data_IF_216479976364
#
_entry.id   IF_216479976364
#
_cell.length_a   1.000
_cell.length_b   1.000
_cell.length_c   1.000
_cell.angle_alpha   90.00
_cell.angle_beta   90.00
_cell.angle_gamma   90.00
#
_symmetry.space_group_name_H-M   'P 1'
#
loop_
_entity.id
_entity.type
_entity.pdbx_description
1 polymer ?
#
# COMPACT_ATOMS: atom_id res chain seq x y z
N UNK A 1 -25.10 26.96 -18.17
CA UNK A 1 -24.46 25.88 -19.29
C UNK A 1 -24.56 24.43 -18.22
N UNK A 2 -25.01 23.61 -18.30
CA UNK A 2 -24.73 22.38 -17.40
C UNK A 2 -23.28 21.91 -17.65
N UNK A 3 -22.91 21.73 -16.24
CA UNK A 3 -21.54 20.81 -16.11
C UNK A 3 -22.10 19.83 -16.55
N UNK A 4 -20.81 19.09 -17.56
CA UNK A 4 -20.65 17.50 -18.62
C UNK A 4 -20.22 17.10 -17.45
N UNK A 5 -20.53 16.04 -16.68
CA UNK A 5 -19.74 15.15 -15.57
C UNK A 5 -19.18 14.33 -16.74
N UNK A 6 -18.19 13.80 -16.42
CA UNK A 6 -17.31 13.21 -17.49
C UNK A 6 -17.40 11.84 -17.29
N UNK A 7 -17.93 11.75 -18.66
CA UNK A 7 -18.00 10.05 -18.98
C UNK A 7 -17.23 9.10 -18.88
N UNK A 8 -17.93 8.30 -17.87
CA UNK A 8 -17.60 6.85 -17.59
C UNK A 8 -17.21 6.53 -19.20
N UNK A 9 -15.31 6.17 -19.22
CA UNK A 9 -14.95 5.91 -20.27
C UNK A 9 -15.37 4.25 -19.84
N UNK A 10 -16.32 3.56 -20.88
CA UNK A 10 -16.18 1.92 -20.51
C UNK A 10 -14.75 1.16 -20.48
N UNK A 11 -13.46 1.49 -20.91
CA UNK A 11 -12.24 1.09 -20.54
C UNK A 11 -11.61 1.39 -19.53
N UNK A 12 -12.23 2.75 -18.52
CA UNK A 12 -11.85 2.91 -17.37
C UNK A 12 -12.47 2.62 -16.24
N UNK A 13 -12.56 1.44 -16.17
CA UNK A 13 -13.28 0.78 -15.15
C UNK A 13 -12.45 0.10 -13.52
N UNK A 14 -12.04 1.02 -12.80
CA UNK A 14 -11.30 0.45 -11.94
C UNK A 14 -11.34 -0.85 -11.23
N UNK A 15 -12.70 -1.68 -11.26
CA UNK A 15 -12.86 -2.66 -11.16
C UNK A 15 -11.81 -3.48 -11.86
N UNK A 16 -11.45 -3.67 -12.77
CA UNK A 16 -10.89 -4.45 -13.89
C UNK A 16 -9.18 -4.33 -13.62
N UNK A 17 -8.58 -5.57 -13.55
CA UNK A 17 -6.87 -5.23 -13.32
C UNK A 17 -6.73 -4.46 -15.08
N UNK A 18 -5.57 -3.49 -14.65
CA UNK A 18 -5.16 -3.07 -15.48
C UNK A 18 -4.03 -3.92 -16.86
N UNK A 19 -4.36 -4.01 -18.06
CA UNK A 19 -3.44 -4.96 -18.42
C UNK A 19 -1.83 -4.29 -18.52
N UNK A 20 -0.91 -5.43 -18.56
CA UNK A 20 0.33 -5.46 -19.33
C UNK A 20 0.71 -4.64 -20.50
N UNK A 21 1.35 -3.97 -20.59
CA UNK A 21 1.29 -3.59 -22.36
C UNK A 21 2.75 -3.75 -22.65
N UNK A 22 3.04 -3.62 -23.87
CA UNK A 22 4.38 -4.19 -24.60
C UNK A 22 5.41 -2.42 -24.09
N UNK A 23 6.52 -2.63 -23.63
CA UNK A 23 7.21 -1.70 -23.14
C UNK A 23 6.99 -1.23 -22.05
N UNK A 24 6.27 -2.03 -20.99
CA UNK A 24 6.22 -2.06 -19.54
C UNK A 24 7.51 -2.48 -19.31
N UNK A 25 7.92 -1.47 -18.13
CA UNK A 25 9.31 -2.21 -17.42
C UNK A 25 8.95 -3.04 -16.12
N UNK A 26 8.97 -4.32 -15.81
CA UNK A 26 8.58 -5.08 -15.46
C UNK A 26 9.58 -5.60 -14.43
N UNK A 27 9.30 -6.11 -12.78
CA UNK A 27 9.96 -6.95 -12.15
C UNK A 27 9.12 -8.00 -11.67
N UNK A 28 9.94 -9.48 -11.61
CA UNK A 28 9.17 -10.36 -11.33
C UNK A 28 10.07 -11.24 -10.51
N UNK A 29 9.21 -11.85 -10.03
CA UNK A 29 9.81 -13.14 -8.88
C UNK A 29 8.94 -14.57 -9.62
N UNK A 30 10.02 -16.11 -9.62
CA UNK A 30 9.35 -17.02 -10.26
C UNK A 30 10.24 -18.08 -9.81
N UNK A 31 9.73 -18.87 -10.64
CA UNK A 31 10.56 -20.12 -11.18
C UNK A 31 11.00 -19.85 -12.73
N UNK A 32 11.82 -20.38 -13.46
CA UNK A 32 12.17 -21.19 -14.35
C UNK A 32 11.18 -22.62 -14.61
N UNK A 33 10.73 -22.80 -15.64
CA UNK A 33 9.53 -24.14 -15.81
C UNK A 33 9.33 -24.08 -17.23
N UNK A 34 9.89 -25.46 -17.18
CA UNK A 34 9.93 -26.20 -18.64
C UNK A 34 8.17 -26.29 -19.40
N UNK A 35 7.61 -26.13 -20.25
CA UNK A 35 6.43 -25.85 -21.33
C UNK A 35 6.21 -27.53 -20.73
N UNK A 36 7.13 -28.09 -20.95
CA UNK A 36 6.45 -29.68 -20.95
C UNK A 36 7.30 -30.46 -20.75
N UNK A 37 7.40 -31.80 -19.62
CA UNK A 37 8.55 -32.83 -19.72
C UNK A 37 9.65 -32.47 -20.75
N UNK A 38 10.59 -32.38 -20.10
CA UNK A 38 11.90 -32.66 -21.28
C UNK A 38 11.96 -31.74 -22.45
N UNK A 39 11.09 -30.48 -22.18
CA UNK A 39 10.89 -29.40 -23.21
C UNK A 39 12.40 -28.46 -23.19
N UNK A 40 12.81 -28.27 -24.42
CA UNK A 40 14.11 -27.21 -24.37
C UNK A 40 13.31 -25.62 -24.10
N UNK A 41 12.20 -25.77 -23.99
CA UNK A 41 11.60 -24.13 -24.06
C UNK A 41 11.05 -24.14 -22.26
N UNK A 42 11.33 -22.75 -22.52
CA UNK A 42 11.03 -22.96 -20.86
C UNK A 42 9.74 -21.40 -21.01
N UNK A 43 9.08 -21.09 -19.55
CA UNK A 43 8.09 -20.27 -19.25
C UNK A 43 8.66 -19.69 -17.85
N UNK A 44 8.58 -18.81 -17.59
CA UNK A 44 8.66 -18.15 -16.22
C UNK A 44 7.55 -18.20 -15.69
N UNK A 45 6.97 -18.91 -14.36
CA UNK A 45 6.30 -18.99 -13.46
C UNK A 45 5.96 -17.96 -12.41
N UNK A 46 5.39 -16.45 -12.96
CA UNK A 46 5.78 -15.70 -11.83
C UNK A 46 4.82 -15.69 -10.92
N UNK A 47 5.01 -15.74 -9.50
CA UNK A 47 4.12 -15.28 -8.12
C UNK A 47 3.86 -14.16 -7.99
N UNK A 48 4.85 -13.19 -8.17
CA UNK A 48 5.05 -11.86 -8.33
C UNK A 48 5.32 -10.85 -9.60
N UNK A 49 4.82 -10.09 -9.59
CA UNK A 49 5.09 -9.09 -10.88
C UNK A 49 5.01 -7.50 -10.42
N UNK A 50 6.02 -6.78 -10.06
CA UNK A 50 5.48 -5.30 -10.10
C UNK A 50 5.99 -4.32 -11.46
N UNK A 51 5.22 -3.71 -11.80
CA UNK A 51 5.56 -2.84 -12.99
C UNK A 51 5.93 -1.68 -12.42
N UNK A 52 6.80 -0.62 -13.21
CA UNK A 52 7.22 0.84 -12.79
C UNK A 52 6.40 1.53 -13.62
N UNK A 53 4.91 1.45 -13.47
CA UNK A 53 3.49 2.33 -14.00
C UNK A 53 2.78 2.89 -13.11
N UNK A 54 2.48 3.83 -13.17
CA UNK A 54 1.72 4.59 -12.71
C UNK A 54 0.21 4.34 -12.76
N UNK A 55 -0.83 3.88 -11.72
CA UNK A 55 -1.70 3.70 -12.38
C UNK A 55 -3.24 4.20 -10.90
N UNK A 56 -4.09 5.44 -11.85
CA UNK A 56 -4.83 5.77 -11.19
C UNK A 56 -6.28 5.69 -10.83
N UNK A 57 -7.13 6.11 -10.13
CA UNK A 57 -8.56 6.11 -10.12
C UNK A 57 -9.06 7.17 -10.26
N UNK A 58 -10.51 7.91 -10.91
CA UNK A 58 -10.78 9.32 -10.47
C UNK A 58 -10.68 9.56 -9.52
N UNK A 59 -10.58 11.12 -9.33
CA UNK A 59 -10.90 11.46 -8.12
C UNK A 59 -12.01 11.70 -7.10
N UNK A 60 -11.91 11.41 -5.86
CA UNK A 60 -13.36 11.03 -5.14
C UNK A 60 -14.08 9.99 -5.07
N UNK A 61 -13.68 9.18 -6.21
CA UNK A 61 -14.20 7.88 -6.59
C UNK A 61 -14.29 6.46 -5.93
N UNK A 62 -14.84 5.77 -6.05
CA UNK A 62 -14.81 3.94 -5.12
C UNK A 62 -14.71 3.52 -6.63
N UNK A 63 -13.97 2.17 -6.89
CA UNK A 63 -13.10 1.77 -6.05
C UNK A 63 -12.54 2.59 -6.18
N UNK A 64 -10.96 2.98 -4.86
CA UNK A 64 -9.45 3.29 -4.93
C UNK A 64 -9.07 2.23 -3.96
N UNK A 65 -7.77 2.37 -4.74
CA UNK A 65 -6.76 1.46 -3.71
C UNK A 65 -5.54 2.03 -2.90
N UNK A 66 -5.23 1.60 -2.11
CA UNK A 66 -3.88 1.99 -1.28
C UNK A 66 -3.09 0.61 -1.12
N UNK A 67 -1.58 0.79 -1.51
CA UNK A 67 -0.67 -0.53 -0.81
C UNK A 67 0.31 0.58 -0.40
N UNK A 68 1.13 -0.08 0.73
CA UNK A 68 2.08 -0.28 1.21
C UNK A 68 3.20 -0.82 1.14
N UNK A 69 4.22 0.20 0.15
CA UNK A 69 5.21 -0.41 -0.19
C UNK A 69 6.76 -0.77 0.67
N UNK A 70 6.63 0.25 1.66
CA UNK A 70 7.54 -0.13 2.44
C UNK A 70 7.09 0.27 4.12
N UNK A 71 7.05 -0.66 5.12
CA UNK A 71 6.72 -0.42 6.36
C UNK A 71 7.77 -1.10 7.14
N UNK A 72 8.42 0.20 8.37
CA UNK A 72 10.09 -0.06 9.13
C UNK A 72 9.70 0.17 9.98
N UNK A 73 9.63 -0.46 11.20
CA UNK A 73 9.70 -0.44 12.56
C UNK A 73 11.27 -0.51 12.88
N UNK A 74 11.74 0.40 13.83
CA UNK A 74 12.31 0.25 14.42
C UNK A 74 12.96 -0.17 15.53
N UNK A 75 13.65 -0.78 16.35
CA UNK A 75 13.52 -1.68 17.99
C UNK A 75 14.48 -0.41 18.55
N UNK A 76 13.83 -0.28 19.34
CA UNK A 76 15.10 0.77 20.21
C UNK A 76 15.22 -0.29 21.40
N UNK A 77 16.89 -0.75 20.90
CA UNK A 77 17.77 -1.08 22.09
C UNK A 77 18.28 0.02 22.63
N UNK A 78 18.84 -0.71 24.27
CA UNK A 78 19.62 0.49 24.83
C UNK A 78 20.79 -0.15 24.30
N UNK A 79 21.88 1.14 23.53
CA UNK A 79 23.09 1.15 23.26
C UNK A 79 24.11 0.55 23.76
N UNK A 80 24.73 -0.79 24.21
CA UNK A 80 25.60 -1.22 24.81
C UNK A 80 27.34 -0.45 24.91
N UNK A 81 28.01 0.04 26.29
CA UNK A 81 29.00 0.97 25.80
C UNK A 81 29.74 -0.05 25.05
N UNK A 82 30.93 0.62 24.09
CA UNK A 82 32.08 0.06 23.81
C UNK A 82 31.54 -1.04 22.34
N UNK A 83 30.19 -1.91 21.92
CA UNK A 83 29.89 -2.57 21.02
C UNK A 83 29.12 -1.59 20.18
N UNK A 84 29.47 -1.92 18.89
CA UNK A 84 28.71 -1.29 17.60
C UNK A 84 27.69 -2.39 17.48
N UNK A 85 26.68 -1.36 17.46
CA UNK A 85 25.46 -2.35 17.42
C UNK A 85 24.41 -1.51 15.88
N UNK A 86 23.59 -2.03 15.10
CA UNK A 86 22.70 -1.39 14.21
C UNK A 86 21.96 -1.20 14.65
N UNK A 87 21.36 -0.05 14.81
CA UNK A 87 20.07 0.58 15.44
C UNK A 87 19.50 1.29 14.47
N UNK A 88 18.37 0.81 14.08
CA UNK A 88 17.15 1.18 13.13
C UNK A 88 16.39 2.00 14.24
N UNK A 89 16.31 3.11 14.71
CA UNK A 89 15.56 3.73 15.16
C UNK A 89 14.36 4.65 14.43
N UNK A 90 13.59 4.14 13.72
CA UNK A 90 12.39 4.94 12.91
C UNK A 90 11.68 3.79 13.07
N UNK A 91 10.46 4.45 12.91
CA UNK A 91 9.03 4.48 12.09
C UNK A 91 8.91 4.99 10.90
N UNK A 92 9.02 4.11 9.64
CA UNK A 92 8.66 4.74 8.49
C UNK A 92 7.58 3.59 7.53
N UNK A 93 6.64 4.96 7.41
CA UNK A 93 5.85 3.96 5.81
C UNK A 93 6.08 4.71 4.63
N UNK A 94 6.11 3.93 3.61
CA UNK A 94 6.18 4.46 1.99
C UNK A 94 4.97 3.60 1.54
N UNK A 95 3.75 4.51 1.17
CA UNK A 95 2.96 3.97 0.64
C UNK A 95 2.38 4.52 -0.85
N UNK A 96 1.52 4.15 -1.84
CA UNK A 96 1.14 4.87 -2.93
C UNK A 96 -0.40 4.74 -2.45
N UNK A 97 -1.21 5.87 -3.37
CA UNK A 97 -2.57 5.37 -3.44
C UNK A 97 -3.35 5.68 -4.86
N UNK A 98 -3.85 5.49 -5.77
CA UNK A 98 -4.54 5.37 -6.79
C UNK A 98 -5.34 6.88 -6.94
N UNK A 99 -5.61 7.17 -5.78
CA UNK A 99 -6.59 8.75 -5.90
C UNK A 99 -5.78 9.39 -4.89
N UNK A 100 -5.25 10.36 -5.74
CA UNK A 100 -4.08 11.46 -5.13
C UNK A 100 -4.95 12.84 -4.56
N UNK A 101 -6.22 12.78 -4.77
CA UNK A 101 -7.12 13.55 -4.43
C UNK A 101 -7.64 13.58 -2.84
N UNK A 102 -6.99 11.90 -2.35
CA UNK A 102 -7.85 11.96 -0.84
C UNK A 102 -7.20 11.62 -0.27
N UNK A 103 -7.03 12.19 1.18
CA UNK A 103 -5.94 11.45 2.25
C UNK A 103 -5.95 10.45 2.84
N UNK A 104 -4.86 10.05 3.30
CA UNK A 104 -4.65 8.55 3.68
C UNK A 104 -4.50 8.59 5.47
N UNK A 105 -4.79 7.86 5.87
CA UNK A 105 -4.70 7.31 7.63
C UNK A 105 -4.30 6.30 7.33
N UNK A 106 -3.12 6.76 8.33
CA UNK A 106 -2.16 5.68 9.22
C UNK A 106 -2.67 4.75 10.09
N UNK A 107 -3.15 3.68 10.55
CA UNK A 107 -3.54 3.05 11.83
C UNK A 107 -2.20 2.51 12.32
N UNK A 108 -2.41 2.24 13.49
CA UNK A 108 -1.45 1.47 14.27
C UNK A 108 -2.88 -0.13 14.79
N UNK A 109 -2.16 -0.75 14.54
CA UNK A 109 -3.19 -1.89 15.03
C UNK A 109 -2.69 -2.62 16.33
N UNK A 110 -3.67 -2.35 17.22
CA UNK A 110 -3.54 -2.57 19.31
C UNK A 110 -4.29 -3.96 19.10
N UNK A 111 -3.41 -5.40 19.60
CA UNK A 111 -3.65 -6.34 20.05
C UNK A 111 -4.32 -6.29 21.46
N UNK A 112 -4.99 -6.47 21.99
CA UNK A 112 -5.64 -6.64 23.13
C UNK A 112 -5.50 -7.99 23.15
N UNK A 113 -4.91 -8.49 24.54
CA UNK A 113 -4.37 -9.55 25.17
C UNK A 113 -6.03 -10.50 25.63
N UNK A 114 -6.98 -9.91 26.21
CA UNK A 114 -8.41 -9.93 26.90
C UNK A 114 -9.50 -9.83 25.71
N UNK A 115 -9.56 -10.06 24.84
CA UNK A 115 -10.97 -9.49 23.51
C UNK A 115 -10.01 -10.23 22.29
N UNK A 116 -10.62 -11.07 21.72
CA UNK A 116 -10.33 -11.33 20.20
C UNK A 116 -10.50 -10.28 19.52
N UNK A 117 -9.72 -9.07 18.96
CA UNK A 117 -9.88 -8.25 18.77
C UNK A 117 -8.89 -7.65 18.15
N UNK A 118 -8.67 -6.90 17.03
CA UNK A 118 -7.48 -5.89 17.13
C UNK A 118 -8.17 -4.53 16.89
N UNK A 119 -7.68 -3.66 17.87
CA UNK A 119 -8.02 -2.49 17.31
C UNK A 119 -7.51 -1.56 17.08
N UNK A 120 -7.95 -0.82 15.84
CA UNK A 120 -7.73 0.37 15.09
C UNK A 120 -7.48 1.82 15.97
N UNK A 121 -6.28 2.13 15.75
CA UNK A 121 -5.84 3.48 16.46
C UNK A 121 -5.10 4.63 15.68
N UNK A 122 -5.81 5.68 15.18
CA UNK A 122 -5.06 6.43 14.39
C UNK A 122 -4.10 7.16 14.54
N UNK A 123 -2.75 6.92 13.84
CA UNK A 123 -1.50 7.07 14.09
C UNK A 123 -1.57 8.92 13.37
N UNK A 124 -1.90 9.09 12.50
CA UNK A 124 -2.04 10.13 11.51
C UNK A 124 -2.46 9.97 9.83
N UNK A 125 -2.74 11.36 9.82
CA UNK A 125 -3.35 11.00 8.13
C UNK A 125 -2.48 12.06 7.10
N UNK A 126 -2.18 11.17 6.25
CA UNK A 126 -0.92 11.63 5.37
C UNK A 126 -1.83 12.58 4.08
N UNK A 127 -1.29 13.20 3.14
CA UNK A 127 -1.50 14.10 2.02
C UNK A 127 -0.86 13.24 0.95
N UNK A 128 -1.31 12.71 -0.48
CA UNK A 128 -0.52 12.31 -1.25
C UNK A 128 0.20 13.05 -1.80
N UNK A 129 1.64 13.12 -2.26
CA UNK A 129 1.98 13.80 -3.38
C UNK A 129 1.41 14.25 -4.55
N UNK A 130 1.23 15.30 -5.28
CA UNK A 130 0.92 15.52 -6.43
C UNK A 130 1.56 16.53 -7.34
N UNK A 131 2.88 15.66 -7.18
CA UNK A 131 3.75 16.44 -7.87
C UNK A 131 5.57 15.37 -8.12
N UNK A 132 5.26 14.93 -9.20
CA UNK A 132 6.66 14.09 -9.12
C UNK A 132 6.20 12.75 -9.30
N UNK A 133 6.25 12.04 -8.25
CA UNK A 133 5.67 10.50 -8.02
C UNK A 133 4.27 10.69 -7.43
N UNK A 134 3.08 11.18 -8.09
CA UNK A 134 1.74 11.19 -7.34
C UNK A 134 1.28 10.05 -6.83
N UNK A 135 0.50 10.69 -5.81
CA UNK A 135 -0.30 9.15 -5.14
C UNK A 135 0.65 8.50 -3.97
N UNK A 136 2.48 8.86 -4.24
CA UNK A 136 2.76 8.61 -3.12
C UNK A 136 2.44 8.92 -1.92
N UNK A 137 2.37 8.41 -0.60
CA UNK A 137 2.35 8.49 0.80
C UNK A 137 3.74 8.31 1.83
N UNK A 138 4.05 9.53 2.86
CA UNK A 138 5.07 9.00 2.93
C UNK A 138 5.24 9.33 4.46
N UNK A 139 6.02 9.20 5.62
CA UNK A 139 6.06 9.23 6.85
C UNK A 139 7.37 8.81 7.47
N UNK A 140 8.09 9.58 7.77
CA UNK A 140 9.47 8.64 9.46
C UNK A 140 8.93 9.79 9.76
N UNK A 141 9.13 8.83 11.02
CA UNK A 141 8.75 9.37 13.14
C UNK A 141 10.14 8.65 13.27
N UNK A 142 10.83 9.57 14.10
CA UNK A 142 12.32 9.35 15.28
C UNK A 142 11.34 8.57 15.93
N UNK A 143 12.19 7.68 16.31
CA UNK A 143 11.76 6.03 17.47
C UNK A 143 11.83 6.51 18.45
N UNK A 144 12.69 8.05 18.92
CA UNK A 144 13.57 8.54 20.26
C UNK A 144 12.03 9.12 20.78
N UNK A 145 10.85 9.70 19.65
CA UNK A 145 9.51 9.92 20.51
C UNK A 145 9.09 8.34 21.16
N UNK A 146 8.37 8.98 22.68
CA UNK A 146 7.78 7.75 22.92
C UNK A 146 6.40 7.50 22.11
N UNK A 147 6.59 7.15 21.20
CA UNK A 147 5.33 7.41 20.51
C UNK A 147 4.38 5.53 20.71
N UNK A 148 3.89 5.56 22.12
CA UNK A 148 2.84 4.71 22.67
C UNK A 148 3.39 3.55 22.57
N UNK A 149 2.68 2.32 22.78
CA UNK A 149 2.83 1.43 22.54
C UNK A 149 2.88 0.52 21.08
N UNK A 150 4.08 0.32 20.79
CA UNK A 150 4.72 -0.20 19.95
C UNK A 150 3.90 -0.72 19.33
N UNK A 151 3.27 -0.99 17.77
CA UNK A 151 2.27 -2.17 17.14
C UNK A 151 3.09 -3.40 16.57
N UNK A 152 2.93 -4.24 16.36
CA UNK A 152 3.55 -5.03 15.14
C UNK A 152 2.95 -4.42 14.12
N UNK A 153 1.46 -4.39 13.51
CA UNK A 153 0.92 -4.10 12.55
C UNK A 153 0.89 -3.09 12.11
N UNK A 154 0.92 -2.53 10.71
CA UNK A 154 -0.09 -1.07 10.12
C UNK A 154 -1.29 -1.80 9.60
N UNK A 155 -2.00 -0.72 9.11
CA UNK A 155 -2.68 -0.20 8.30
C UNK A 155 -2.84 0.98 7.90
N UNK A 156 -2.68 1.10 6.38
CA UNK A 156 -3.10 2.37 6.12
C UNK A 156 -4.92 1.94 4.83
N UNK A 157 -5.76 3.59 4.71
CA UNK A 157 -7.19 3.91 4.77
C UNK A 157 -6.84 4.73 4.00
N UNK A 158 -7.88 4.89 2.87
CA UNK A 158 -7.94 6.38 2.25
C UNK A 158 -9.13 6.93 3.23
N UNK A 159 -8.81 8.43 3.55
CA UNK A 159 -9.63 8.88 4.57
C UNK A 159 -11.50 8.97 3.89
N UNK A 160 -12.34 8.71 4.84
CA UNK A 160 -14.07 8.97 4.60
C UNK A 160 -14.12 7.02 4.30
N UNK A 161 -13.52 6.11 4.20
CA UNK A 161 -13.58 5.12 3.93
C UNK A 161 -14.33 3.78 4.81
N UNK A 162 -15.09 3.83 5.28
CA UNK A 162 -15.42 2.78 6.46
C UNK A 162 -15.55 1.09 6.56
N UNK A 163 -15.14 0.59 5.37
CA UNK A 163 -14.87 -0.45 5.19
C UNK A 163 -13.92 -0.38 3.82
N UNK A 164 -12.33 -1.45 4.30
CA UNK A 164 -11.47 -1.67 3.39
C UNK A 164 -11.41 -3.21 3.63
N UNK A 165 -11.52 -3.54 2.14
CA UNK A 165 -11.31 -5.06 1.60
C UNK A 165 -9.72 -5.28 1.04
N UNK A 166 -9.71 -6.43 1.59
CA UNK A 166 -8.22 -6.63 1.53
C UNK A 166 -7.94 -7.36 -0.12
N UNK A 167 -7.55 -6.86 -1.13
CA UNK A 167 -7.67 -7.27 -2.30
C UNK A 167 -6.16 -8.47 -2.95
N UNK A 168 -6.35 -9.16 -3.85
CA UNK A 168 -5.10 -10.06 -4.51
C UNK A 168 -3.75 -9.12 -3.95
N UNK A 169 -2.64 -9.57 -4.00
CA UNK A 169 -1.03 -8.73 -4.07
C UNK A 169 -0.82 -7.70 -2.83
N UNK A 170 -2.09 -8.17 -1.94
CA UNK A 170 -1.58 -6.63 -0.70
C UNK A 170 -2.55 -5.75 -1.02
N UNK A 171 -3.42 -5.08 -1.79
CA UNK A 171 -3.63 -4.14 -2.20
C UNK A 171 -4.79 -4.00 -1.11
N UNK A 172 -5.36 -2.78 -0.75
CA UNK A 172 -6.87 -2.38 -0.37
C UNK A 172 -7.55 -1.64 -0.77
N UNK A 173 -9.07 -2.31 -0.97
CA UNK A 173 -9.93 -1.82 -1.90
C UNK A 173 -10.63 -0.65 -0.88
N UNK A 174 -10.47 0.52 -0.78
CA UNK A 174 -11.98 1.31 -0.90
C UNK A 174 -13.51 1.12 -1.01
N UNK A 175 -14.39 1.00 -0.20
CA UNK A 175 -15.93 0.66 -0.69
C UNK A 175 -16.81 1.46 0.17
N UNK A 176 -17.22 1.89 -0.29
CA UNK A 176 -18.45 2.98 0.74
C UNK A 176 -20.12 2.24 0.08
N UNK A 177 -20.75 1.37 1.02
CA UNK A 177 -21.80 0.98 0.92
C UNK A 177 -23.16 2.25 1.56
N UNK A 178 -24.15 2.15 0.79
CA UNK A 178 -25.30 2.71 0.68
C UNK A 178 -25.70 1.96 0.67
N UNK A 179 -26.61 1.71 2.29
CA UNK A 179 -27.51 0.50 2.68
C UNK A 179 -28.46 0.12 1.33
#
# INVERSE_FOLDING_TARGET
MPIQLPRSHKDCDPKVPAPLQIGDYISFAGMLTEDSPGASTFFHAAHSIKSMTGIYTSPGSNPAYVNIEVAILGTLGEPFKDVPQEETSRFRIVGFTTDASRRVNVFLLDVKKDVEGVQERLLTTLDPQRVGQIGRVRITLPAKANFLPVTRDVRIRIEGVERDTKVAGGWILASTQHQ
#
